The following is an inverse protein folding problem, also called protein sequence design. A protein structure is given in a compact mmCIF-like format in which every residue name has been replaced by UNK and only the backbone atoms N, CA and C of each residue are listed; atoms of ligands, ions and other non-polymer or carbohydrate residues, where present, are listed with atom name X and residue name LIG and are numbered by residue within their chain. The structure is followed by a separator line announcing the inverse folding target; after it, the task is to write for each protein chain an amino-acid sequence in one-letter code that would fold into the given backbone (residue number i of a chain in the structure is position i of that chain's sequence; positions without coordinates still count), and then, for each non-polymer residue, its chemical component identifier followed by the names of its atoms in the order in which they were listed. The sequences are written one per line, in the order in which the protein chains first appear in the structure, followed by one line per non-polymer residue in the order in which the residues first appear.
data_IF_140148673644
#
_entry.id   IF_140148673644
#
_cell.length_a   1.000
_cell.length_b   1.000
_cell.length_c   1.000
_cell.angle_alpha   90.00
_cell.angle_beta   90.00
_cell.angle_gamma   90.00
#
_symmetry.space_group_name_H-M   'P 1'
#
loop_
_entity.id
_entity.type
_entity.pdbx_description
1 polymer ?
#
# COMPACT_ATOMS: atom_id res chain seq x y z
N UNK A 1 -60.32 -9.68 25.69
CA UNK A 1 -59.20 -9.40 26.24
C UNK A 1 -58.59 -9.74 25.19
N UNK A 2 -57.07 -8.71 24.84
CA UNK A 2 -56.29 -9.02 23.32
C UNK A 2 -56.78 -8.35 22.36
N UNK A 3 -56.33 -7.16 21.46
CA UNK A 3 -55.18 -5.83 21.21
C UNK A 3 -54.40 -6.18 19.49
N UNK A 4 -55.47 -5.45 18.90
CA UNK A 4 -54.64 -4.67 18.13
C UNK A 4 -53.39 -4.88 17.42
N UNK A 5 -53.43 -5.00 16.17
CA UNK A 5 -53.06 -4.05 15.46
C UNK A 5 -53.13 -3.60 13.59
N UNK A 6 -54.29 -3.25 13.17
CA UNK A 6 -54.07 -3.71 11.36
C UNK A 6 -53.18 -2.73 10.74
N UNK A 7 -53.05 -3.24 9.75
CA UNK A 7 -52.87 -2.80 7.96
C UNK A 7 -52.28 -1.44 7.93
N UNK A 8 -50.99 -1.89 6.92
CA UNK A 8 -50.61 -0.52 5.83
C UNK A 8 -49.80 -1.91 5.01
N UNK A 9 -50.57 -2.05 3.90
CA UNK A 9 -49.89 -2.10 2.68
C UNK A 9 -49.59 -1.40 1.49
N UNK A 10 -48.73 -0.99 0.69
CA UNK A 10 -48.32 -0.19 0.15
C UNK A 10 -47.25 -0.88 -1.80
N UNK A 11 -48.66 -1.27 -2.21
CA UNK A 11 -47.76 -1.72 -3.90
C UNK A 11 -47.97 -0.38 -4.68
N UNK A 12 -46.84 0.24 -5.28
CA UNK A 12 -47.32 0.66 -6.66
C UNK A 12 -46.00 0.17 -7.10
N UNK A 13 -45.84 -0.17 -8.54
CA UNK A 13 -46.44 -0.49 -9.70
C UNK A 13 -46.26 0.96 -10.37
N UNK A 14 -45.48 0.81 -11.66
CA UNK A 14 -45.83 1.14 -12.97
C UNK A 14 -44.58 2.51 -12.91
N UNK A 15 -43.38 1.78 -13.77
CA UNK A 15 -43.50 2.22 -15.90
C UNK A 15 -43.88 3.58 -15.91
N UNK A 16 -42.86 4.28 -16.66
CA UNK A 16 -42.45 4.60 -18.11
C UNK A 16 -43.13 6.12 -18.47
N UNK A 17 -42.84 7.44 -18.22
CA UNK A 17 -42.35 8.06 -19.83
C UNK A 17 -41.11 8.51 -19.91
N UNK A 18 -40.50 8.36 -20.86
CA UNK A 18 -40.20 9.39 -22.19
C UNK A 18 -39.77 10.86 -22.00
N UNK A 19 -38.27 10.76 -22.24
CA UNK A 19 -37.68 12.07 -23.11
C UNK A 19 -38.18 13.21 -22.90
N UNK A 20 -37.77 14.68 -22.29
CA UNK A 20 -37.65 15.68 -23.01
C UNK A 20 -36.13 16.46 -22.88
N UNK A 21 -35.60 16.36 -23.92
CA UNK A 21 -34.99 17.08 -25.07
C UNK A 21 -34.18 18.59 -24.11
N UNK A 22 -33.00 18.54 -23.60
CA UNK A 22 -32.57 19.86 -23.98
C UNK A 22 -31.22 19.74 -24.95
N UNK A 23 -31.03 20.64 -25.37
CA UNK A 23 -29.68 20.80 -27.16
C UNK A 23 -28.79 21.70 -26.61
N UNK A 24 -27.64 21.15 -26.60
CA UNK A 24 -26.36 21.86 -26.42
C UNK A 24 -25.19 21.49 -27.16
N UNK A 25 -25.48 22.22 -28.04
CA UNK A 25 -24.26 21.81 -29.24
C UNK A 25 -22.76 22.54 -28.56
N UNK A 26 -22.12 21.37 -28.75
CA UNK A 26 -20.82 21.93 -28.30
C UNK A 26 -19.84 20.98 -29.13
N UNK A 27 -19.10 20.68 -29.72
CA UNK A 27 -17.96 19.86 -30.35
C UNK A 27 -17.12 19.67 -29.27
N UNK A 28 -16.55 18.20 -29.95
CA UNK A 28 -15.11 17.86 -29.68
C UNK A 28 -15.08 16.45 -29.42
N UNK A 29 -14.67 15.63 -30.04
CA UNK A 29 -14.04 14.25 -30.39
C UNK A 29 -13.31 13.70 -29.00
N UNK A 30 -13.32 13.08 -28.39
CA UNK A 30 -12.23 12.39 -27.21
C UNK A 30 -12.67 11.15 -27.35
N UNK A 31 -11.80 10.01 -27.52
CA UNK A 31 -11.46 9.05 -27.43
C UNK A 31 -12.11 8.28 -25.70
N UNK A 32 -12.64 7.56 -26.04
CA UNK A 32 -13.24 6.37 -24.94
C UNK A 32 -11.72 5.95 -24.71
N UNK A 33 -11.30 6.15 -23.30
CA UNK A 33 -10.03 4.94 -22.49
C UNK A 33 -11.26 4.78 -21.88
N UNK A 34 -11.13 3.21 -21.36
CA UNK A 34 -11.82 2.52 -20.44
C UNK A 34 -10.97 3.06 -19.04
N UNK A 35 -12.00 3.13 -18.10
CA UNK A 35 -11.23 3.14 -16.43
C UNK A 35 -10.79 2.13 -16.07
N UNK A 36 -9.68 2.40 -16.14
CA UNK A 36 -8.62 0.92 -14.96
C UNK A 36 -9.17 0.51 -13.86
N UNK A 37 -9.54 -0.11 -13.23
CA UNK A 37 -9.77 -0.71 -11.73
C UNK A 37 -9.07 0.43 -10.87
N UNK A 38 -9.74 0.96 -9.86
CA UNK A 38 -9.15 1.58 -9.40
C UNK A 38 -8.74 0.49 -7.78
N UNK A 39 -7.80 0.17 -7.99
CA UNK A 39 -7.02 -0.50 -6.40
C UNK A 39 -7.59 0.13 -5.20
N UNK A 40 -8.63 -0.14 -4.51
CA UNK A 40 -9.14 0.61 -2.96
C UNK A 40 -8.01 -0.17 -2.07
N UNK A 41 -6.81 0.78 -2.22
CA UNK A 41 -6.14 0.44 -0.68
C UNK A 41 -7.19 0.98 0.52
N UNK A 42 -7.64 0.11 1.11
CA UNK A 42 -8.16 0.23 1.92
C UNK A 42 -7.16 -0.19 3.65
N UNK A 43 -6.51 0.71 3.21
CA UNK A 43 -6.07 0.52 4.58
C UNK A 43 -6.71 0.86 6.02
N UNK A 44 -7.28 -0.01 7.05
CA UNK A 44 -7.27 0.24 8.22
C UNK A 44 -6.39 -1.37 8.73
N UNK A 45 -5.83 -0.52 10.21
CA UNK A 45 -5.35 -1.48 10.52
C UNK A 45 -5.47 -3.32 10.92
N UNK A 46 -4.82 -3.93 10.72
CA UNK A 46 -4.85 -5.22 11.59
C UNK A 46 -5.63 -6.29 10.42
N UNK A 47 -5.83 -5.74 9.22
CA UNK A 47 -6.47 -7.29 8.82
C UNK A 47 -5.67 -7.36 6.98
N UNK A 48 -5.20 -8.20 6.37
CA UNK A 48 -4.18 -8.19 5.38
C UNK A 48 -5.70 -8.76 4.54
N UNK A 49 -6.30 -8.37 3.23
CA UNK A 49 -6.78 -9.67 2.12
C UNK A 49 -5.84 -9.57 1.06
N UNK A 50 -5.48 -10.59 1.24
CA UNK A 50 -4.64 -11.33 -0.15
C UNK A 50 -5.47 -12.40 -1.22
N UNK A 51 -5.57 -11.07 -2.64
CA UNK A 51 -6.10 -11.86 -3.67
C UNK A 51 -5.14 -12.76 -4.31
N UNK A 52 -5.55 -13.78 -4.37
CA UNK A 52 -4.30 -14.97 -5.07
C UNK A 52 -4.45 -14.76 -6.68
N UNK A 53 -3.73 -14.96 -7.42
CA UNK A 53 -3.53 -14.87 -9.32
C UNK A 53 -5.09 -15.97 -8.98
N UNK A 54 -5.21 -16.02 -10.52
CA UNK A 54 -6.22 -17.25 -10.88
C UNK A 54 -5.48 -18.16 -10.93
N UNK A 55 -5.36 -19.67 -11.05
CA UNK A 55 -4.83 -20.24 -11.58
C UNK A 55 -5.90 -21.61 -12.31
N UNK A 56 -5.23 -21.76 -14.05
CA UNK A 56 -5.95 -22.13 -14.66
C UNK A 56 -5.93 -23.78 -14.45
N UNK A 57 -6.71 -24.39 -14.17
CA UNK A 57 -6.82 -25.99 -14.13
C UNK A 57 -7.41 -26.71 -14.99
N UNK A 58 -6.97 -28.09 -15.33
CA UNK A 58 -8.06 -28.92 -16.25
C UNK A 58 -9.33 -28.83 -16.12
N UNK A 59 -9.98 -28.51 -15.19
CA UNK A 59 -10.98 -28.23 -14.41
C UNK A 59 -11.90 -26.37 -14.76
N UNK A 60 -11.08 -26.33 -14.84
CA UNK A 60 -10.93 -24.34 -14.73
C UNK A 60 -10.49 -23.47 -13.98
N UNK A 61 -10.42 -21.82 -14.47
CA UNK A 61 -9.63 -21.32 -13.60
C UNK A 61 -10.16 -21.68 -12.08
N UNK A 62 -9.24 -21.08 -11.06
CA UNK A 62 -9.59 -21.42 -9.51
C UNK A 62 -9.01 -19.56 -8.98
N UNK A 63 -9.42 -19.01 -8.15
CA UNK A 63 -9.19 -17.69 -7.62
C UNK A 63 -9.74 -18.00 -6.40
N UNK A 64 -8.72 -17.68 -5.23
CA UNK A 64 -9.08 -18.02 -3.82
C UNK A 64 -8.64 -15.96 -3.05
N UNK A 65 -9.54 -15.65 -2.64
CA UNK A 65 -9.11 -14.58 -1.55
C UNK A 65 -9.11 -15.02 -0.18
N UNK A 66 -8.10 -14.54 0.39
CA UNK A 66 -7.49 -15.24 1.71
C UNK A 66 -7.84 -13.94 2.84
N UNK A 67 -8.30 -14.09 3.72
CA UNK A 67 -8.10 -12.67 4.66
C UNK A 67 -7.53 -12.79 6.37
N UNK A 68 -6.24 -12.62 6.11
CA UNK A 68 -5.13 -12.36 7.45
C UNK A 68 -5.90 -11.66 8.65
N UNK A 69 -5.79 -11.80 9.87
CA UNK A 69 -5.49 -11.13 11.14
C UNK A 69 -4.20 -10.66 11.62
N UNK A 70 -3.33 -9.77 10.66
CA UNK A 70 -1.80 -10.23 11.31
C UNK A 70 -1.32 -11.38 11.02
N UNK A 71 -0.79 -12.66 11.53
CA UNK A 71 -0.55 -13.80 10.85
C UNK A 71 -1.33 -14.81 10.90
N UNK A 72 -2.70 -14.47 11.24
CA UNK A 72 -3.65 -15.92 11.49
C UNK A 72 -4.52 -15.74 9.68
N UNK A 73 -4.72 -16.69 9.74
CA UNK A 73 -6.10 -16.37 8.43
C UNK A 73 -7.22 -16.81 9.37
N UNK A 74 -8.07 -15.91 8.78
CA UNK A 74 -9.68 -15.44 9.46
C UNK A 74 -10.79 -15.84 8.52
N UNK A 75 -10.44 -15.81 7.32
CA UNK A 75 -11.56 -16.14 5.95
C UNK A 75 -11.05 -16.54 4.75
N UNK A 76 -11.49 -17.44 4.08
CA UNK A 76 -11.24 -17.90 2.72
C UNK A 76 -12.22 -17.96 2.10
N UNK A 77 -12.27 -17.59 0.89
CA UNK A 77 -13.50 -17.36 -0.06
C UNK A 77 -12.79 -17.48 -1.60
N UNK A 78 -13.38 -18.79 -2.20
CA UNK A 78 -13.42 -18.90 -3.27
C UNK A 78 -13.93 -17.48 -4.20
N UNK A 79 -13.39 -16.90 -4.68
CA UNK A 79 -13.61 -15.72 -6.28
C UNK A 79 -14.36 -16.46 -7.27
N UNK A 80 -13.10 -17.57 -8.11
CA UNK A 80 -13.77 -17.51 -9.11
C UNK A 80 -13.37 -19.51 -8.35
N UNK A 81 -14.39 -20.28 -9.01
CA UNK A 81 -14.03 -21.70 -8.74
C UNK A 81 -14.68 -22.56 -10.27
N UNK A 82 -15.03 -23.75 -10.63
CA UNK A 82 -15.45 -24.63 -11.66
C UNK A 82 -16.96 -25.19 -11.09
N UNK A 83 -17.55 -24.81 -11.60
CA UNK A 83 -19.38 -25.31 -11.42
C UNK A 83 -19.24 -26.93 -11.73
N UNK A 84 -18.80 -27.61 -10.62
CA UNK A 84 -18.96 -29.12 -10.47
C UNK A 84 -19.83 -29.43 -8.55
N UNK A 85 -20.71 -30.36 -8.41
CA UNK A 85 -21.32 -30.34 -7.50
C UNK A 85 -20.39 -30.82 -6.11
N UNK A 86 -19.02 -31.76 -6.61
CA UNK A 86 -17.95 -31.98 -5.68
C UNK A 86 -17.36 -31.20 -5.12
N UNK A 87 -16.98 -29.83 -6.27
CA UNK A 87 -16.27 -28.93 -5.71
C UNK A 87 -16.96 -28.10 -4.73
N UNK A 88 -18.41 -27.34 -5.02
CA UNK A 88 -18.93 -27.27 -4.23
C UNK A 88 -19.18 -27.53 -2.74
N UNK A 89 -19.54 -29.22 -2.49
CA UNK A 89 -19.44 -29.74 -1.30
C UNK A 89 -17.89 -30.16 -0.59
N UNK A 90 -16.56 -29.78 -1.54
CA UNK A 90 -15.63 -29.82 -0.71
C UNK A 90 -14.98 -28.29 -0.13
N UNK A 91 -15.59 -27.26 -0.70
CA UNK A 91 -15.11 -25.98 -0.04
C UNK A 91 -15.59 -25.65 1.33
N UNK A 92 -16.53 -26.38 1.90
CA UNK A 92 -16.74 -25.45 3.25
C UNK A 92 -15.63 -26.47 3.85
N UNK A 93 -15.39 -27.67 3.49
CA UNK A 93 -14.74 -28.69 4.44
C UNK A 93 -12.75 -28.18 4.24
N UNK A 94 -12.65 -27.91 3.09
CA UNK A 94 -11.33 -27.38 2.93
C UNK A 94 -11.10 -25.57 3.59
N UNK A 95 -12.23 -24.79 3.81
CA UNK A 95 -12.15 -23.90 4.43
C UNK A 95 -11.98 -23.95 6.15
N UNK A 96 -12.24 -24.94 6.54
CA UNK A 96 -12.48 -25.23 7.57
C UNK A 96 -11.40 -26.02 8.02
N UNK A 97 -10.65 -26.88 7.52
CA UNK A 97 -9.68 -27.27 7.97
C UNK A 97 -8.17 -26.28 7.98
N UNK A 98 -8.58 -25.16 6.66
CA UNK A 98 -7.38 -24.28 6.28
C UNK A 98 -7.59 -23.67 7.11
N UNK A 99 -8.87 -22.96 8.23
CA UNK A 99 -8.86 -21.89 9.14
C UNK A 99 -8.26 -22.89 10.34
N UNK A 100 -8.53 -24.06 10.89
CA UNK A 100 -7.96 -25.19 11.49
C UNK A 100 -6.41 -25.28 11.47
N UNK A 101 -5.92 -25.55 10.66
CA UNK A 101 -4.48 -25.57 10.58
C UNK A 101 -3.66 -24.86 10.15
N UNK A 102 -4.15 -23.73 9.50
CA UNK A 102 -3.70 -22.27 10.23
C UNK A 102 -2.77 -22.39 8.48
N UNK A 103 -2.62 -23.23 7.68
CA UNK A 103 -1.32 -23.36 7.21
C UNK A 103 -1.85 -24.07 5.68
N UNK A 104 -1.26 -23.84 4.48
CA UNK A 104 -1.75 -24.40 3.23
C UNK A 104 -1.38 -26.06 3.07
N UNK A 105 -0.77 -26.84 4.07
CA UNK A 105 -0.56 -28.34 4.36
C UNK A 105 -2.23 -28.58 4.89
N UNK A 106 -3.25 -28.90 4.05
CA UNK A 106 -4.66 -29.13 4.35
C UNK A 106 -4.26 -30.88 3.68
N UNK A 107 -5.60 -31.30 4.06
CA UNK A 107 -5.80 -32.84 3.19
C UNK A 107 -6.66 -32.43 1.72
N UNK A 108 -6.71 -33.25 0.52
CA UNK A 108 -7.38 -33.23 -0.20
C UNK A 108 -8.30 -34.09 0.21
N UNK A 109 -9.41 -33.05 -0.66
CA UNK A 109 -10.98 -34.30 -0.27
C UNK A 109 -11.40 -35.06 -1.80
N UNK A 110 -11.36 -36.56 -1.47
CA UNK A 110 -11.47 -37.67 -2.60
C UNK A 110 -12.98 -36.72 -3.02
N UNK A 111 -12.31 -36.98 -4.55
CA UNK A 111 -12.84 -36.73 -5.64
C UNK A 111 -13.01 -35.35 -6.40
N UNK A 112 -12.39 -34.42 -5.60
CA UNK A 112 -11.72 -33.03 -5.80
C UNK A 112 -10.11 -32.65 -5.74
N UNK A 113 -9.90 -33.73 -6.38
CA UNK A 113 -7.90 -33.87 -5.77
C UNK A 113 -7.69 -32.44 -6.61
N UNK A 114 -7.74 -32.42 -7.87
CA UNK A 114 -7.09 -31.27 -9.20
C UNK A 114 -7.59 -29.74 -8.26
N UNK A 115 -8.53 -29.26 -7.78
CA UNK A 115 -9.26 -28.06 -7.03
C UNK A 115 -8.65 -27.98 -5.75
N UNK A 116 -8.03 -29.25 -4.72
CA UNK A 116 -7.69 -29.21 -3.87
C UNK A 116 -6.34 -29.00 -4.23
N UNK A 117 -5.71 -29.34 -4.91
CA UNK A 117 -4.20 -29.32 -5.17
C UNK A 117 -4.15 -27.49 -5.39
N UNK A 118 -5.01 -27.14 -6.95
CA UNK A 118 -5.11 -25.70 -6.84
C UNK A 118 -4.69 -24.73 -6.03
N UNK A 119 -6.09 -24.86 -4.81
CA UNK A 119 -6.79 -23.92 -3.57
C UNK A 119 -4.97 -24.25 -2.94
N UNK A 120 -4.26 -25.66 -2.72
CA UNK A 120 -3.10 -25.14 -1.56
C UNK A 120 -2.29 -24.80 -2.25
N UNK A 121 -1.67 -24.71 -3.20
CA UNK A 121 -0.86 -24.03 -4.45
C UNK A 121 -1.62 -22.23 -4.14
N UNK A 122 -2.08 -21.50 -4.18
CA UNK A 122 -2.69 -20.72 -4.08
C UNK A 122 -3.01 -19.95 -2.79
N UNK A 123 -3.41 -21.00 -1.83
CA UNK A 123 -3.26 -20.72 -0.38
C UNK A 123 -1.66 -20.83 -0.06
N UNK A 124 -0.68 -21.34 -0.76
CA UNK A 124 0.21 -21.22 0.16
C UNK A 124 1.02 -19.96 -0.46
N UNK A 125 0.68 -19.18 -1.73
CA UNK A 125 0.81 -17.98 -2.41
C UNK A 125 0.49 -17.00 -1.24
N UNK A 126 -0.34 -16.77 -1.36
CA UNK A 126 -1.45 -15.89 -0.15
C UNK A 126 -0.52 -16.09 1.02
N UNK A 127 -0.39 -16.89 1.56
CA UNK A 127 0.23 -17.50 2.77
C UNK A 127 2.01 -16.46 2.82
N UNK A 128 3.01 -17.01 1.58
CA UNK A 128 4.16 -16.40 0.78
C UNK A 128 4.01 -14.83 1.02
N UNK A 129 3.22 -14.30 0.20
CA UNK A 129 2.90 -13.09 0.01
C UNK A 129 2.55 -12.17 1.45
N UNK A 130 1.49 -12.95 2.22
CA UNK A 130 1.43 -12.44 3.59
C UNK A 130 2.58 -12.26 4.59
N UNK A 131 3.91 -13.26 4.73
CA UNK A 131 4.69 -13.74 5.05
C UNK A 131 6.01 -12.15 4.82
N UNK A 132 5.92 -11.81 3.15
CA UNK A 132 6.76 -10.98 2.47
C UNK A 132 6.41 -9.91 2.98
N UNK A 133 5.30 -9.62 3.10
CA UNK A 133 4.19 -8.14 3.55
C UNK A 133 4.84 -7.90 5.11
N UNK A 134 4.77 -8.91 5.73
CA UNK A 134 4.99 -8.69 7.61
C UNK A 134 6.88 -8.27 7.62
N UNK A 135 7.56 -9.28 6.64
CA UNK A 135 8.91 -9.33 6.73
C UNK A 135 9.32 -7.96 6.12
N UNK A 136 8.55 -7.21 5.27
CA UNK A 136 9.00 -5.98 4.83
C UNK A 136 8.23 -4.65 5.56
N UNK A 137 7.57 -5.25 6.27
CA UNK A 137 6.93 -4.18 8.03
C UNK A 137 7.38 -4.94 8.85
N UNK A 138 8.32 -5.61 8.88
CA UNK A 138 9.23 -6.03 9.89
C UNK A 138 10.86 -5.42 9.79
N UNK A 139 11.36 -5.43 8.34
CA UNK A 139 12.49 -4.25 7.10
C UNK A 139 12.09 -3.00 6.96
N UNK A 140 10.93 -2.88 7.48
CA UNK A 140 10.58 -1.23 8.20
C UNK A 140 11.46 -0.94 9.28
N UNK A 141 12.40 0.12 9.66
CA UNK A 141 13.40 -0.12 10.98
C UNK A 141 12.20 0.03 12.01
N UNK A 142 12.20 -1.32 12.57
CA UNK A 142 11.18 -0.87 13.74
C UNK A 142 12.32 -0.42 14.97
N UNK A 143 12.13 1.04 14.85
CA UNK A 143 12.75 1.13 16.14
C UNK A 143 11.90 3.09 15.72
N UNK A 144 10.55 3.38 15.83
CA UNK A 144 9.78 4.50 16.50
C UNK A 144 10.20 4.60 17.56
N UNK A 145 11.94 5.13 17.77
CA UNK A 145 12.00 6.38 18.83
C UNK A 145 11.98 7.26 17.79
N UNK A 146 10.36 8.15 18.42
CA UNK A 146 9.83 8.91 17.58
C UNK A 146 10.56 9.83 17.01
N UNK A 147 10.61 9.36 15.64
CA UNK A 147 12.01 10.16 14.19
C UNK A 147 11.43 11.54 15.05
N UNK A 148 12.54 12.33 15.09
CA UNK A 148 12.71 14.04 15.32
C UNK A 148 13.15 14.43 14.09
N UNK A 149 12.31 15.49 13.75
CA UNK A 149 12.64 15.99 13.03
C UNK A 149 12.83 17.77 13.22
N UNK A 150 13.95 18.17 12.58
CA UNK A 150 14.79 19.58 13.44
C UNK A 150 15.06 20.14 11.93
N UNK A 151 14.51 21.20 12.11
CA UNK A 151 14.83 22.34 10.92
C UNK A 151 16.36 22.98 11.24
N UNK A 152 16.80 22.98 10.41
CA UNK A 152 18.04 24.27 10.24
C UNK A 152 17.93 25.71 10.18
N UNK A 153 18.63 26.20 10.64
CA UNK A 153 18.34 27.75 10.22
C UNK A 153 18.18 27.72 8.61
N UNK A 154 17.78 28.56 8.21
CA UNK A 154 18.00 29.10 6.51
C UNK A 154 19.17 30.07 6.16
N UNK A 155 19.70 29.72 5.58
CA UNK A 155 21.16 30.09 5.41
C UNK A 155 20.87 31.06 3.82
N UNK A 156 21.26 32.05 3.70
CA UNK A 156 21.02 33.57 2.47
C UNK A 156 22.22 33.28 1.88
N UNK A 157 22.32 32.66 0.69
CA UNK A 157 23.28 32.35 -0.06
C UNK A 157 23.27 33.32 -1.32
N UNK A 158 24.28 33.63 -1.77
CA UNK A 158 24.59 34.61 -2.86
C UNK A 158 23.20 34.25 -4.19
N UNK A 159 23.37 32.68 -3.96
CA UNK A 159 22.48 31.90 -5.41
C UNK A 159 20.73 31.70 -4.89
N UNK A 160 20.49 31.79 -3.68
CA UNK A 160 19.13 31.83 -2.80
C UNK A 160 19.46 31.15 -1.47
N UNK A 161 17.92 30.74 -0.91
CA UNK A 161 18.03 30.39 0.13
C UNK A 161 18.33 29.54 0.36
N UNK A 162 18.92 28.45 1.25
CA UNK A 162 18.92 27.15 1.38
C UNK A 162 18.97 26.63 2.71
N UNK A 163 17.81 25.79 3.05
CA UNK A 163 17.05 25.23 4.63
C UNK A 163 17.64 23.77 4.24
N UNK A 164 17.69 22.94 5.26
CA UNK A 164 17.58 21.54 5.59
C UNK A 164 17.02 20.81 6.51
N UNK A 165 16.31 20.05 6.38
CA UNK A 165 15.46 19.34 7.47
C UNK A 165 16.09 18.21 7.61
N UNK A 166 16.71 17.82 8.75
CA UNK A 166 17.17 16.79 9.06
C UNK A 166 15.95 15.84 9.85
N UNK A 167 15.87 14.45 10.01
CA UNK A 167 15.26 13.63 10.41
C UNK A 167 15.88 12.57 11.51
N UNK A 168 16.06 12.66 12.75
CA UNK A 168 16.65 11.80 13.92
C UNK A 168 16.13 10.77 14.13
N UNK A 169 16.75 9.61 13.90
CA UNK A 169 16.00 8.40 14.79
C UNK A 169 16.95 8.29 15.68
N UNK A 170 16.43 8.32 17.49
CA UNK A 170 17.30 8.81 18.35
C UNK A 170 18.52 9.21 18.13
N UNK A 171 19.72 9.04 18.19
CA UNK A 171 21.22 9.52 18.24
C UNK A 171 21.67 9.93 16.93
N UNK A 172 20.91 8.72 15.80
CA UNK A 172 21.55 9.25 14.08
C UNK A 172 20.79 9.78 13.22
N UNK A 173 21.59 10.44 11.95
CA UNK A 173 20.61 10.93 11.29
C UNK A 173 20.06 9.68 10.50
N UNK A 174 18.75 9.41 9.99
CA UNK A 174 18.15 8.55 9.04
C UNK A 174 17.58 8.86 7.96
N UNK A 175 17.21 10.48 7.54
CA UNK A 175 16.88 11.07 6.32
C UNK A 175 17.28 12.52 6.66
N UNK A 176 17.83 12.75 5.51
CA UNK A 176 17.72 14.05 5.27
C UNK A 176 17.10 15.04 3.99
N UNK A 177 16.65 15.93 4.29
CA UNK A 177 15.47 16.77 3.30
C UNK A 177 16.36 17.94 2.76
N UNK A 178 16.23 18.97 1.37
CA UNK A 178 16.47 20.06 1.51
C UNK A 178 14.77 20.71 1.79
N UNK A 179 14.63 21.49 2.64
CA UNK A 179 13.44 22.18 2.78
C UNK A 179 13.15 23.48 1.74
N UNK A 180 14.29 24.49 1.37
CA UNK A 180 14.38 25.34 0.23
C UNK A 180 15.55 25.05 -0.31
N UNK A 181 15.66 25.39 -1.58
CA UNK A 181 17.25 25.06 -2.35
C UNK A 181 16.56 26.17 -3.89
N UNK A 182 17.97 26.93 -4.56
CA UNK A 182 17.37 27.55 -5.59
C UNK A 182 17.62 26.66 -6.77
N UNK A 183 16.55 26.81 -7.53
CA UNK A 183 15.99 26.74 -8.78
C UNK A 183 17.38 26.21 -10.02
N UNK A 184 18.28 25.89 -9.30
CA UNK A 184 19.72 25.72 -10.21
C UNK A 184 20.06 23.94 -10.70
N UNK A 185 20.52 23.66 -11.90
CA UNK A 185 20.59 22.01 -12.12
C UNK A 185 21.81 21.67 -11.72
N UNK A 186 22.41 22.36 -11.41
CA UNK A 186 24.01 21.88 -10.40
C UNK A 186 23.86 21.80 -8.78
N UNK A 187 22.47 22.17 -8.43
CA UNK A 187 22.49 22.03 -6.86
C UNK A 187 21.55 20.82 -7.05
N UNK A 188 20.80 20.95 -7.85
CA UNK A 188 19.71 19.45 -7.60
C UNK A 188 20.33 18.05 -8.34
N UNK A 189 21.50 18.36 -8.96
CA UNK A 189 22.02 17.10 -8.96
C UNK A 189 23.28 16.92 -8.41
N UNK A 190 23.42 18.02 -6.87
CA UNK A 190 24.19 17.63 -5.66
C UNK A 190 23.98 17.37 -4.78
N UNK A 191 22.51 17.40 -4.49
CA UNK A 191 21.36 16.95 -3.43
C UNK A 191 22.02 15.92 -3.40
N UNK A 192 21.65 15.13 -3.83
CA UNK A 192 21.45 13.46 -3.19
C UNK A 192 22.90 13.15 -3.27
N UNK A 193 23.56 13.62 -3.70
CA UNK A 193 25.39 13.11 -3.44
C UNK A 193 25.68 13.89 -1.82
N UNK A 194 25.50 15.30 -1.35
CA UNK A 194 24.98 15.41 -0.51
C UNK A 194 24.03 14.78 1.04
N UNK A 195 23.29 14.33 0.50
CA UNK A 195 22.30 13.72 1.32
C UNK A 195 23.09 12.61 1.77
N UNK A 196 23.52 11.33 0.42
CA UNK A 196 23.84 10.15 0.91
C UNK A 196 25.42 10.73 1.70
N UNK A 197 26.40 11.48 1.24
CA UNK A 197 27.62 12.01 2.33
C UNK A 197 27.26 11.96 3.67
N UNK A 198 26.10 13.09 4.05
CA UNK A 198 25.79 13.27 5.34
C UNK A 198 25.32 12.17 6.00
N UNK A 199 24.19 10.97 5.18
CA UNK A 199 24.10 9.34 6.22
C UNK A 199 25.00 8.90 6.57
N UNK A 200 26.25 9.12 5.64
CA UNK A 200 27.64 7.97 5.74
C UNK A 200 28.63 8.81 7.08
N UNK A 201 28.42 10.13 7.05
CA UNK A 201 29.32 10.68 7.96
C UNK A 201 28.46 11.11 8.77
N UNK A 202 27.20 10.74 9.48
CA UNK A 202 26.13 11.21 10.53
C UNK A 202 26.93 12.86 11.24
N UNK A 203 27.25 13.79 10.13
CA UNK A 203 28.00 15.24 10.90
C UNK A 203 28.27 15.70 9.49
N UNK A 204 27.94 17.28 9.98
CA UNK A 204 27.83 18.36 8.74
C UNK A 204 29.08 18.50 8.20
N UNK A 205 30.25 17.60 9.01
CA UNK A 205 31.46 17.76 8.03
C UNK A 205 31.68 16.50 6.92
N UNK A 206 30.35 17.25 5.66
CA UNK A 206 30.92 16.33 4.70
C UNK A 206 31.85 17.71 3.61
N UNK A 207 31.88 16.81 2.61
CA UNK A 207 32.83 17.35 1.17
C UNK A 207 32.14 18.50 0.29
N UNK A 208 32.70 19.31 0.10
CA UNK A 208 31.31 20.19 -0.94
C UNK A 208 31.61 19.78 -2.45
N UNK A 209 30.52 19.58 -3.11
CA UNK A 209 30.81 19.09 -4.57
C UNK A 209 31.49 20.24 -5.70
N UNK A 210 32.33 19.92 -6.36
CA UNK A 210 32.63 20.34 -6.97
C UNK A 210 31.61 21.08 -8.06
N UNK A 211 31.56 22.62 -8.64
CA UNK A 211 30.27 23.00 -9.38
C UNK A 211 29.34 23.47 -8.67
N UNK A 212 28.78 23.43 -6.86
CA UNK A 212 27.85 23.54 -6.64
C UNK A 212 28.56 23.97 -4.81
N UNK A 213 29.77 24.56 -5.04
CA UNK A 213 30.62 25.22 -3.38
C UNK A 213 29.88 25.91 -2.96
N UNK A 214 28.57 27.25 -3.56
CA UNK A 214 28.03 28.20 -2.56
C UNK A 214 27.06 27.51 -1.80
N UNK A 215 26.57 26.62 -2.54
CA UNK A 215 25.49 25.61 -1.99
C UNK A 215 25.87 24.96 -1.04
N UNK A 216 26.76 24.35 -1.07
CA UNK A 216 27.23 22.86 -0.47
C UNK A 216 27.66 23.88 0.56
N UNK A 217 28.26 24.78 0.79
CA UNK A 217 28.37 25.85 1.97
C UNK A 217 27.08 26.26 3.06
N UNK A 218 26.24 26.78 2.12
CA UNK A 218 24.72 27.14 2.59
C UNK A 218 24.32 25.88 3.47
N UNK A 219 23.93 24.63 2.44
CA UNK A 219 23.70 23.32 2.99
C UNK A 219 24.49 22.72 4.18
N UNK A 220 25.49 22.65 4.35
CA UNK A 220 26.45 22.96 5.58
C UNK A 220 26.16 23.56 6.88
N UNK A 221 25.79 24.42 6.92
CA UNK A 221 25.86 25.75 7.77
C UNK A 221 24.33 25.53 8.45
N UNK A 222 23.40 25.37 7.48
CA UNK A 222 21.98 25.16 7.95
C UNK A 222 21.69 23.27 8.82
N UNK A 223 22.56 22.72 7.72
CA UNK A 223 22.51 21.36 8.82
C UNK A 223 23.64 21.00 9.99
N UNK A 224 24.38 22.01 10.41
CA UNK A 224 25.09 21.94 11.26
C UNK A 224 24.41 22.66 12.13
N UNK A 225 23.60 24.09 12.23
CA UNK A 225 22.67 24.81 13.09
C UNK A 225 21.67 23.45 13.38
N UNK A 226 21.12 22.42 12.23
CA UNK A 226 20.05 21.37 12.91
C UNK A 226 20.83 20.31 13.97
N UNK A 227 21.45 20.18 13.11
CA UNK A 227 22.72 19.31 14.51
C UNK A 227 22.94 19.90 16.12
N UNK A 228 23.35 21.28 16.03
CA UNK A 228 23.23 21.84 17.12
C UNK A 228 22.27 22.16 18.27
N UNK A 229 21.28 22.45 16.87
CA UNK A 229 19.87 22.63 17.94
C UNK A 229 19.05 21.29 18.07
N UNK A 230 19.92 19.81 18.34
CA UNK A 230 19.55 18.63 18.65
C UNK A 230 20.08 18.71 20.22
N UNK A 231 21.08 19.16 20.04
CA UNK A 231 22.20 19.05 21.59
C UNK A 231 21.89 19.58 22.91
#
# INVERSE_FOLDING_TARGET
MKRAIPVVVLSIAGLVPVWLYQPSAGTSTAQATTPAPTTSSAGTSGTNVVTTTTIDTEKGPVQLQVTFAGTKITAVKLLQQPDHPQTEAAVPKLVAETLQAQSADIDTVSGATITSEAYKKSLQAAIDDNARTASASASAPATEEAARTVDGTAVDTEKGTVQVQVTFEGDRISAVRMLQQPDHPQTEAAVPKLVAETLQAQSADIDTVSGATITSGGYKESLQAAIDAKG
#
